data_IF_493019953089
#
_entry.id   IF_493019953089
#
_cell.length_a   1.000
_cell.length_b   1.000
_cell.length_c   1.000
_cell.angle_alpha   90.00
_cell.angle_beta   90.00
_cell.angle_gamma   90.00
#
_symmetry.space_group_name_H-M   'P 1'
#
loop_
_entity.id
_entity.type
_entity.pdbx_description
1 polymer ?
#
# COMPACT_ATOMS: atom_id res chain seq x y z
N UNK A 1 -15.34 19.67 8.79
CA UNK A 1 -14.61 18.38 10.41
C UNK A 1 -15.29 17.84 10.12
N UNK A 2 -14.89 16.84 10.45
CA UNK A 2 -15.45 15.12 10.44
C UNK A 2 -15.49 15.18 11.98
N UNK A 3 -16.23 14.03 12.22
CA UNK A 3 -16.00 13.91 14.31
C UNK A 3 -15.20 13.39 14.63
N UNK A 4 -14.92 13.23 15.15
CA UNK A 4 -13.96 11.70 16.12
C UNK A 4 -14.00 10.46 15.47
N UNK A 5 -15.26 9.81 15.65
CA UNK A 5 -15.71 8.85 14.97
C UNK A 5 -15.96 8.16 13.42
N UNK A 6 -15.89 9.72 12.72
CA UNK A 6 -15.88 9.30 11.09
C UNK A 6 -14.18 9.24 11.02
N UNK A 7 -13.54 10.02 11.49
CA UNK A 7 -11.94 9.96 11.73
C UNK A 7 -11.57 8.48 11.99
N UNK A 8 -11.96 7.81 12.97
CA UNK A 8 -11.43 6.70 13.70
C UNK A 8 -12.19 5.60 12.49
N UNK A 9 -13.11 5.68 11.94
CA UNK A 9 -13.79 4.83 10.36
C UNK A 9 -12.55 5.01 9.31
N UNK A 10 -12.25 5.88 9.46
CA UNK A 10 -11.26 6.16 7.96
C UNK A 10 -10.18 5.63 8.20
N UNK A 11 -9.64 5.62 9.41
CA UNK A 11 -8.40 5.24 10.14
C UNK A 11 -8.34 4.11 9.79
N UNK A 12 -9.54 2.95 10.22
CA UNK A 12 -10.02 1.87 10.07
C UNK A 12 -9.65 1.39 8.84
N UNK A 13 -10.33 1.84 7.63
CA UNK A 13 -10.20 1.58 6.57
C UNK A 13 -8.81 1.28 5.95
N UNK A 14 -7.86 2.71 6.18
CA UNK A 14 -6.59 2.36 5.63
C UNK A 14 -6.08 1.60 6.34
N UNK A 15 -6.03 1.73 7.48
CA UNK A 15 -5.08 0.20 8.64
C UNK A 15 -5.63 -1.22 7.78
N UNK A 16 -6.55 -1.53 7.12
CA UNK A 16 -6.74 -3.05 6.78
C UNK A 16 -6.19 -2.96 5.41
N UNK A 17 -6.15 -1.52 4.52
CA UNK A 17 -5.43 -1.91 3.38
C UNK A 17 -4.14 -1.95 3.41
N UNK A 18 -3.26 -1.66 4.06
CA UNK A 18 -1.73 -1.65 4.52
C UNK A 18 -1.80 -2.87 4.97
N UNK A 19 -2.53 -3.57 5.93
CA UNK A 19 -2.29 -4.79 6.73
C UNK A 19 -2.59 -6.12 5.32
N UNK A 20 -3.62 -5.65 4.37
CA UNK A 20 -3.78 -6.31 2.72
C UNK A 20 -2.38 -6.42 1.93
N UNK A 21 -1.84 -5.32 1.80
CA UNK A 21 -0.56 -5.02 0.73
C UNK A 21 0.47 -5.76 1.59
N UNK A 22 1.03 -6.02 3.05
CA UNK A 22 2.01 -6.34 3.60
C UNK A 22 1.64 -7.86 3.47
N UNK A 23 0.37 -8.06 3.76
CA UNK A 23 -0.06 -10.02 3.38
C UNK A 23 0.40 -10.15 1.66
N UNK A 24 0.30 -9.45 0.80
CA UNK A 24 0.44 -9.00 -0.26
C UNK A 24 2.03 -9.42 -0.79
N UNK A 25 2.91 -8.13 -0.22
CA UNK A 25 4.26 -8.27 -0.51
C UNK A 25 4.96 -9.11 0.14
N UNK A 26 4.61 -9.78 1.29
CA UNK A 26 5.24 -11.32 1.75
C UNK A 26 5.07 -12.35 0.84
N UNK A 27 3.84 -12.40 0.38
CA UNK A 27 3.47 -13.45 -0.44
C UNK A 27 4.73 -13.51 -2.04
N UNK A 28 4.39 -12.07 -2.36
CA UNK A 28 5.44 -11.59 -3.50
C UNK A 28 6.63 -11.64 -3.64
N UNK A 29 7.05 -11.33 -2.50
CA UNK A 29 8.78 -11.07 -2.26
C UNK A 29 9.24 -12.53 -1.68
N UNK A 30 8.50 -13.96 -1.75
CA UNK A 30 8.79 -14.94 -1.57
C UNK A 30 8.86 -15.31 -2.55
N UNK A 31 7.53 -15.76 -3.39
CA UNK A 31 7.17 -16.73 -3.95
C UNK A 31 7.01 -16.37 -5.24
N UNK A 32 7.49 -15.12 -5.66
CA UNK A 32 8.45 -14.34 -7.21
C UNK A 32 9.59 -15.44 -7.43
N UNK A 33 9.16 -15.60 -9.06
CA UNK A 33 10.20 -16.42 -9.70
C UNK A 33 10.80 -15.67 -10.87
N UNK A 34 11.89 -15.47 -11.31
CA UNK A 34 12.76 -15.66 -12.18
C UNK A 34 13.91 -14.42 -11.90
N UNK A 35 14.48 -14.09 -12.92
CA UNK A 35 16.03 -13.18 -12.80
C UNK A 35 15.49 -11.85 -12.75
N UNK A 36 14.32 -11.90 -13.19
CA UNK A 36 13.85 -10.16 -13.56
C UNK A 36 12.87 -9.64 -11.79
N UNK A 37 12.72 -10.79 -11.68
CA UNK A 37 11.45 -10.82 -10.57
C UNK A 37 12.52 -10.62 -8.84
N UNK A 38 13.62 -10.64 -8.91
CA UNK A 38 15.20 -9.96 -8.00
C UNK A 38 14.92 -8.46 -7.58
N UNK A 39 14.63 -7.45 -7.99
CA UNK A 39 14.95 -6.10 -8.05
C UNK A 39 13.34 -6.11 -7.17
N UNK A 40 12.14 -6.22 -7.89
CA UNK A 40 10.95 -6.04 -7.10
C UNK A 40 10.43 -7.43 -5.86
N UNK A 41 11.35 -7.87 -5.73
CA UNK A 41 10.90 -8.96 -4.41
C UNK A 41 11.79 -8.07 -3.35
N UNK A 42 13.07 -7.90 -3.77
CA UNK A 42 13.74 -6.96 -2.62
C UNK A 42 12.77 -5.54 -1.96
N UNK A 43 12.47 -4.71 -2.95
CA UNK A 43 11.30 -3.65 -2.51
C UNK A 43 10.64 -4.14 -1.72
N UNK A 44 9.82 -5.30 -2.34
CA UNK A 44 8.16 -5.59 -1.22
C UNK A 44 9.22 -5.83 -0.25
N UNK A 45 10.04 -6.25 0.48
CA UNK A 45 10.73 -7.36 0.90
C UNK A 45 11.03 -5.98 2.34
N UNK A 46 11.43 -4.80 1.67
CA UNK A 46 12.04 -3.25 2.36
C UNK A 46 10.31 -3.25 2.61
N UNK A 47 9.75 -3.11 2.24
CA UNK A 47 8.45 -2.53 1.99
C UNK A 47 7.37 -2.32 3.02
N UNK A 48 7.16 -3.83 3.53
CA UNK A 48 6.91 -4.79 4.58
C UNK A 48 7.07 -4.32 5.94
N UNK A 49 8.03 -3.58 6.53
CA UNK A 49 8.02 -3.00 7.26
C UNK A 49 7.59 -1.85 7.65
N UNK A 50 7.01 -0.98 6.17
CA UNK A 50 6.72 0.04 6.47
C UNK A 50 5.78 0.05 6.56
N UNK A 51 4.73 -0.84 6.24
CA UNK A 51 3.45 -1.42 5.85
C UNK A 51 3.16 -1.91 7.24
N UNK A 52 3.48 -2.47 8.12
CA UNK A 52 3.19 -3.41 9.25
C UNK A 52 2.81 -2.43 11.06
N UNK A 53 1.40 -2.20 10.87
CA UNK A 53 1.00 -1.99 11.66
C UNK A 53 -0.27 -2.81 12.84
N UNK A 54 -0.19 -1.96 14.32
CA UNK A 54 -0.65 -3.00 15.28
C UNK A 54 -1.98 -3.66 15.48
N UNK A 55 -2.06 -5.10 15.18
CA UNK A 55 -3.26 -5.90 16.07
C UNK A 55 -3.84 -6.05 14.88
N UNK A 56 -4.22 -7.14 14.46
CA UNK A 56 -5.29 -8.27 13.60
C UNK A 56 -6.74 -8.02 13.74
N UNK A 57 -6.48 -8.26 15.35
CA UNK A 57 -8.61 -8.55 16.09
C UNK A 57 -9.48 -7.71 14.75
N UNK A 58 -9.04 -6.66 13.89
CA UNK A 58 -10.30 -5.98 13.21
C UNK A 58 -9.95 -5.50 12.01
N UNK A 59 -8.59 -6.44 11.63
CA UNK A 59 -8.26 -6.68 9.85
C UNK A 59 -9.66 -7.20 9.26
N UNK A 60 -9.79 -6.53 8.04
CA UNK A 60 -11.08 -7.28 6.86
C UNK A 60 -10.07 -7.49 5.78
N UNK A 61 -9.52 -8.42 5.07
CA UNK A 61 -8.96 -9.06 4.03
C UNK A 61 -9.59 -9.50 2.90
N UNK A 62 -9.11 -9.11 1.85
CA UNK A 62 -9.58 -10.29 0.58
C UNK A 62 -10.39 -8.83 -0.86
N UNK A 63 -10.04 -7.43 -0.54
CA UNK A 63 -10.67 -6.40 -1.49
C UNK A 63 -9.84 -6.35 -2.48
N UNK A 64 -8.01 -6.16 -2.27
CA UNK A 64 -7.13 -6.12 -3.13
C UNK A 64 -6.72 -6.90 -4.13
N UNK A 65 -5.91 -6.85 -5.17
CA UNK A 65 -5.56 -7.25 -6.54
C UNK A 65 -5.07 -8.65 -5.23
N UNK A 66 -5.14 -10.07 -5.71
CA UNK A 66 -4.45 -10.71 -4.78
C UNK A 66 -3.19 -11.47 -5.81
N UNK A 67 -1.85 -11.85 -5.14
CA UNK A 67 -0.74 -12.46 -6.22
C UNK A 67 -1.16 -13.38 -7.10
N UNK A 68 -0.64 -13.09 -8.13
CA UNK A 68 -0.68 -13.95 -9.29
C UNK A 68 -0.54 -15.30 -9.17
N UNK A 69 -1.54 -16.62 -9.58
CA UNK A 69 -1.19 -18.03 -9.37
C UNK A 69 0.33 -18.40 -10.76
N UNK A 70 0.58 -17.42 -11.52
CA UNK A 70 1.87 -17.43 -12.50
C UNK A 70 2.89 -16.51 -11.64
N UNK A 71 3.84 -17.63 -11.23
CA UNK A 71 4.72 -16.94 -10.37
C UNK A 71 5.89 -15.96 -11.15
N UNK A 72 5.94 -15.98 -12.08
CA UNK A 72 6.59 -15.24 -13.31
C UNK A 72 6.17 -14.11 -13.98
N UNK A 73 4.73 -13.64 -13.42
CA UNK A 73 3.87 -12.60 -13.71
C UNK A 73 4.08 -11.37 -13.21
N UNK A 74 5.54 -11.05 -13.41
CA UNK A 74 6.05 -9.47 -12.50
C UNK A 74 5.43 -8.47 -13.01
N UNK A 75 4.80 -8.23 -14.04
CA UNK A 75 4.10 -7.39 -14.39
C UNK A 75 2.45 -7.30 -13.61
N UNK A 76 1.96 -8.18 -13.22
CA UNK A 76 0.41 -7.82 -12.85
C UNK A 76 0.88 -8.12 -10.84
N UNK A 77 2.07 -8.17 -10.86
CA UNK A 77 2.72 -7.41 -9.31
C UNK A 77 2.39 -6.38 -9.18
N UNK A 78 3.17 -5.76 -10.07
CA UNK A 78 3.70 -4.06 -10.89
C UNK A 78 2.64 -3.62 -10.42
N UNK A 79 1.52 -4.00 -11.11
CA UNK A 79 0.04 -3.11 -11.15
C UNK A 79 -0.80 -3.23 -10.18
N UNK A 80 -0.92 -4.47 -9.72
CA UNK A 80 -1.52 -4.42 -8.11
C UNK A 80 -0.63 -3.71 -7.36
N UNK A 81 0.67 -3.57 -7.16
CA UNK A 81 1.25 -2.91 -6.15
C UNK A 81 0.67 -0.89 -6.24
N UNK A 82 0.90 -0.99 -7.99
CA UNK A 82 0.21 0.68 -8.26
C UNK A 82 -1.23 1.14 -7.66
N UNK A 83 -2.09 -0.26 -8.20
CA UNK A 83 -3.25 -0.32 -7.61
C UNK A 83 -3.54 0.52 -5.96
N UNK A 84 -3.00 -0.36 -5.44
CA UNK A 84 -3.04 -0.56 -3.46
C UNK A 84 -2.52 0.74 -3.22
N UNK A 85 -1.38 1.32 -3.69
CA UNK A 85 -0.77 2.31 -3.16
C UNK A 85 -1.65 3.56 -3.58
N UNK A 86 -2.32 3.40 -4.91
CA UNK A 86 -2.73 4.66 -5.34
C UNK A 86 -4.52 4.64 -4.16
N UNK A 87 -5.12 3.62 -4.11
CA UNK A 87 -6.14 3.75 -3.03
C UNK A 87 -5.58 4.08 -1.82
N UNK A 88 -4.29 3.76 -1.30
CA UNK A 88 -3.71 4.46 0.02
C UNK A 88 -3.96 5.77 -0.03
N UNK A 89 -3.36 6.25 -1.02
CA UNK A 89 -2.75 7.69 -1.10
C UNK A 89 -4.01 8.40 -1.47
N UNK A 90 -5.35 7.92 -2.19
CA UNK A 90 -6.37 8.66 -2.07
C UNK A 90 -7.39 8.62 -0.85
N UNK A 91 -7.02 7.49 0.03
CA UNK A 91 -7.94 7.47 1.69
C UNK A 91 -7.05 8.20 2.32
N UNK A 92 -5.90 8.81 2.22
CA UNK A 92 -4.91 9.30 3.18
C UNK A 92 -5.37 10.81 2.61
N UNK A 93 -5.37 11.29 1.38
CA UNK A 93 -5.81 12.83 1.46
C UNK A 93 -7.72 13.03 1.65
N UNK A 94 -7.56 11.60 2.21
CA UNK A 94 -9.53 11.91 2.42
C UNK A 94 -9.19 12.40 3.79
N UNK A 95 -8.49 11.40 4.89
CA UNK A 95 -8.28 11.61 6.31
C UNK A 95 -7.60 12.90 6.31
N UNK A 96 -6.55 13.86 5.73
CA UNK A 96 -6.24 14.93 5.79
C UNK A 96 -6.58 16.08 5.80
N UNK A 97 -7.81 16.16 4.68
CA UNK A 97 -8.86 16.72 4.95
C UNK A 97 -9.67 16.62 5.66
N UNK A 98 -10.37 15.37 6.68
CA UNK A 98 -11.48 15.73 7.33
C UNK A 98 -10.85 15.86 9.19
N UNK A 99 -9.42 16.02 9.08
CA UNK A 99 -8.96 16.78 10.67
C UNK A 99 -8.28 17.78 10.49
N UNK A 100 -8.57 18.56 8.73
CA UNK A 100 -8.28 19.65 8.85
C UNK A 100 -8.75 20.89 10.03
N UNK A 101 -7.80 21.72 10.60
CA UNK A 101 -7.87 22.86 11.68
C UNK A 101 -8.76 22.21 12.98
N UNK A 102 -8.46 20.72 13.24
CA UNK A 102 -8.82 19.93 14.35
C UNK A 102 -8.12 19.17 14.82
N UNK A 103 -7.67 18.07 14.32
CA UNK A 103 -6.88 17.10 14.52
C UNK A 103 -5.62 16.91 13.85
N UNK A 104 -4.76 18.06 13.98
CA UNK A 104 -3.77 18.12 13.69
C UNK A 104 -2.38 16.80 13.42
N UNK A 105 -2.57 15.86 14.79
CA UNK A 105 -1.34 14.96 15.15
C UNK A 105 -1.83 13.60 14.18
N UNK A 106 -3.26 13.69 14.30
CA UNK A 106 -4.03 12.72 12.88
C UNK A 106 -3.22 12.81 11.43
N UNK A 107 -3.63 14.50 11.47
CA UNK A 107 -3.15 14.56 10.09
C UNK A 107 -1.86 14.79 9.66
N UNK A 108 -0.78 14.79 10.53
CA UNK A 108 1.03 15.18 10.12
C UNK A 108 0.68 13.67 9.92
N UNK A 109 0.35 12.40 10.71
CA UNK A 109 0.62 11.02 10.52
C UNK A 109 0.45 11.09 9.25
N UNK A 110 -0.87 11.10 8.91
CA UNK A 110 -1.53 10.77 7.39
C UNK A 110 -0.45 11.60 6.40
N UNK A 111 -0.08 12.60 6.63
CA UNK A 111 0.33 13.22 5.56
C UNK A 111 1.73 12.60 5.53
N UNK A 112 2.79 11.97 6.51
CA UNK A 112 3.60 11.20 6.26
C UNK A 112 3.71 9.65 6.03
N UNK A 113 2.17 9.22 6.28
CA UNK A 113 2.13 8.26 5.71
C UNK A 113 1.73 8.15 4.11
N UNK A 114 1.31 9.33 3.47
CA UNK A 114 1.45 9.77 1.96
C UNK A 114 2.54 10.15 1.36
N UNK A 115 3.52 10.68 1.90
CA UNK A 115 4.60 10.58 1.52
C UNK A 115 5.71 9.42 1.17
N UNK A 116 5.13 8.36 2.02
CA UNK A 116 5.94 6.81 1.60
C UNK A 116 4.95 6.44 0.52
N UNK A 117 3.51 6.17 0.20
CA UNK A 117 2.71 6.12 -0.81
C UNK A 117 3.28 6.45 -2.21
N UNK A 118 3.22 7.87 -1.50
CA UNK A 118 3.97 8.59 -2.67
C UNK A 118 5.56 8.04 -3.45
N UNK A 119 6.13 7.62 -2.94
CA UNK A 119 7.52 7.33 -2.99
C UNK A 119 7.22 5.76 -3.74
N UNK A 120 6.84 5.15 -2.69
CA UNK A 120 6.41 3.35 -3.80
C UNK A 120 6.09 3.95 -5.05
N UNK A 121 4.36 4.77 -5.25
CA UNK A 121 4.02 4.77 -6.47
C UNK A 121 5.06 5.20 -7.84
N UNK A 122 6.20 6.27 -7.30
CA UNK A 122 7.08 6.66 -8.35
C UNK A 122 8.32 5.35 -8.47
N UNK A 123 8.28 4.75 -7.60
CA UNK A 123 9.41 3.28 -7.71
C UNK A 123 9.01 2.47 -8.63
N UNK A 124 7.44 1.96 -8.50
CA UNK A 124 6.91 1.14 -8.93
C UNK A 124 6.39 1.42 -10.20
N UNK A 125 5.76 2.53 -10.55
CA UNK A 125 5.52 3.30 -11.98
C UNK A 125 7.39 3.18 -12.89
N UNK A 126 8.21 3.13 -11.89
CA UNK A 126 9.47 3.11 -12.88
C UNK A 126 9.50 1.89 -13.48
N UNK A 127 9.24 0.93 -12.58
CA UNK A 127 9.55 -0.65 -12.79
C UNK A 127 8.45 -0.92 -13.68
N UNK A 128 7.20 -0.38 -13.81
CA UNK A 128 6.42 -0.53 -14.87
C UNK A 128 6.84 -0.19 -15.99
N UNK A 129 7.76 1.00 -16.09
CA UNK A 129 8.35 1.58 -17.71
C UNK A 129 9.70 0.62 -18.11
N UNK A 130 10.06 0.03 -17.42
CA UNK A 130 11.11 -1.06 -17.45
C UNK A 130 10.17 -2.15 -18.05
N UNK A 131 9.37 -3.01 -17.24
CA UNK A 131 8.89 -4.38 -17.70
C UNK A 131 7.60 -4.16 -18.58
N UNK A 132 6.92 -3.24 -19.11
CA UNK A 132 5.88 -3.37 -19.97
C UNK A 132 6.60 -1.99 -20.87
N UNK A 133 7.52 -1.89 -22.17
CA UNK A 133 7.92 -0.87 -22.69
C UNK A 133 6.92 -1.14 -23.79
N UNK A 134 6.60 0.08 -23.94
CA UNK A 134 5.66 0.30 -25.16
C UNK A 134 6.69 0.88 -26.46
#
# INVERSE_FOLDING_TARGET
MATTEEVIDMLKVVYCMEFETVMNYVANSTNLDGVRAEEIKKSLATDVAVELVPGSASVTVGVQRQPPDDTTDVVNVIEAVIEAEQAACDQYKKIIRATEGDDYVTQDLCIRLLADEEEHLVLFKGFLKEYSPN
#
